data_IF_705714795333
#
_entry.id   IF_705714795333
#
_cell.length_a   1.000
_cell.length_b   1.000
_cell.length_c   1.000
_cell.angle_alpha   90.00
_cell.angle_beta   90.00
_cell.angle_gamma   90.00
#
_symmetry.space_group_name_H-M   'P 1'
#
loop_
_entity.id
_entity.type
_entity.pdbx_description
1 polymer ?
2 water ?
#
# COMPACT_ATOMS: atom_id res chain seq x y z
N UNK A 20 -19.97 21.46 3.98
CA UNK A 20 -18.68 22.01 4.40
C UNK A 20 -17.50 21.21 3.88
N UNK A 21 -17.77 19.94 3.51
CA UNK A 21 -16.72 19.10 2.91
C UNK A 21 -16.04 19.83 1.76
N UNK A 22 -16.78 20.68 1.05
CA UNK A 22 -16.17 21.52 0.01
C UNK A 22 -15.37 22.66 0.65
N UNK A 23 -15.96 23.35 1.64
CA UNK A 23 -15.25 24.42 2.33
C UNK A 23 -14.12 23.87 3.21
N UNK A 24 -14.36 22.73 3.86
CA UNK A 24 -13.31 22.09 4.66
C UNK A 24 -12.09 21.78 3.82
N UNK A 25 -12.30 21.31 2.59
CA UNK A 25 -11.19 20.93 1.73
C UNK A 25 -10.44 22.16 1.23
N UNK A 26 -11.15 23.25 0.94
CA UNK A 26 -10.50 24.51 0.59
C UNK A 26 -9.68 25.03 1.76
N UNK A 27 -10.26 25.01 2.97
CA UNK A 27 -9.59 25.58 4.13
C UNK A 27 -8.36 24.76 4.52
N UNK A 28 -8.44 23.43 4.39
CA UNK A 28 -7.27 22.61 4.66
C UNK A 28 -6.16 22.88 3.65
N UNK A 29 -6.51 23.00 2.37
CA UNK A 29 -5.50 23.26 1.35
C UNK A 29 -4.87 24.64 1.54
N UNK A 30 -5.65 25.64 1.93
CA UNK A 30 -5.09 26.95 2.23
C UNK A 30 -4.17 26.89 3.45
N UNK A 31 -4.57 26.12 4.48
CA UNK A 31 -3.71 25.98 5.64
C UNK A 31 -2.39 25.31 5.27
N UNK A 32 -2.46 24.27 4.44
CA UNK A 32 -1.24 23.58 4.01
C UNK A 32 -0.35 24.50 3.19
N UNK A 33 -0.93 25.22 2.22
CA UNK A 33 -0.15 26.14 1.40
C UNK A 33 0.40 27.29 2.24
N UNK A 34 -0.32 27.71 3.27
CA UNK A 34 0.21 28.72 4.19
C UNK A 34 1.40 28.16 4.97
N UNK A 35 1.32 26.90 5.38
CA UNK A 35 2.45 26.28 6.07
C UNK A 35 3.67 26.17 5.16
N UNK A 36 3.45 25.85 3.88
CA UNK A 36 4.55 25.73 2.93
C UNK A 36 5.23 27.08 2.76
N UNK A 37 4.44 28.15 2.67
CA UNK A 37 5.01 29.48 2.46
C UNK A 37 5.72 29.99 3.72
N UNK A 38 5.06 29.86 4.88
CA UNK A 38 5.65 30.34 6.12
C UNK A 38 6.97 29.65 6.45
N UNK A 39 7.13 28.42 5.97
CA UNK A 39 8.32 27.64 6.25
C UNK A 39 9.30 27.60 5.09
N UNK A 40 9.00 28.31 3.99
CA UNK A 40 9.87 28.40 2.82
C UNK A 40 10.18 27.01 2.24
N UNK A 41 9.11 26.25 1.99
CA UNK A 41 9.24 24.89 1.48
C UNK A 41 8.76 24.74 0.05
N UNK A 42 8.56 25.86 -0.67
CA UNK A 42 7.97 25.79 -2.01
C UNK A 42 8.84 24.98 -2.97
N UNK A 43 10.17 25.07 -2.82
CA UNK A 43 11.07 24.35 -3.70
C UNK A 43 11.24 22.88 -3.33
N UNK A 44 10.70 22.44 -2.19
CA UNK A 44 10.80 21.05 -1.78
C UNK A 44 9.51 20.26 -1.93
N UNK A 45 8.36 20.94 -2.11
CA UNK A 45 7.09 20.24 -2.13
C UNK A 45 6.02 21.17 -2.69
N UNK A 46 5.01 20.56 -3.31
CA UNK A 46 3.81 21.24 -3.76
C UNK A 46 2.60 20.61 -3.10
N UNK A 47 1.48 21.31 -3.15
CA UNK A 47 0.23 20.82 -2.55
C UNK A 47 -0.91 21.03 -3.54
N UNK A 48 -1.85 20.09 -3.52
CA UNK A 48 -3.00 20.18 -4.40
C UNK A 48 -4.17 19.45 -3.75
N UNK A 49 -5.35 19.62 -4.35
CA UNK A 49 -6.54 18.90 -3.96
C UNK A 49 -7.03 18.05 -5.12
N UNK A 50 -7.50 16.85 -4.81
CA UNK A 50 -8.24 16.04 -5.77
C UNK A 50 -9.25 15.20 -4.99
N UNK A 51 -9.82 14.19 -5.64
CA UNK A 51 -10.85 13.37 -5.02
C UNK A 51 -10.35 12.69 -3.76
N UNK A 52 -9.05 12.44 -3.65
CA UNK A 52 -8.50 11.77 -2.48
C UNK A 52 -8.49 12.68 -1.26
N UNK A 53 -8.36 14.00 -1.48
CA UNK A 53 -8.20 14.95 -0.41
C UNK A 53 -7.13 15.98 -0.75
N UNK A 54 -6.37 16.41 0.23
CA UNK A 54 -5.25 17.34 0.03
C UNK A 54 -3.96 16.53 -0.03
N UNK A 55 -3.19 16.71 -1.09
CA UNK A 55 -2.04 15.86 -1.40
C UNK A 55 -0.77 16.69 -1.39
N UNK A 56 0.25 16.21 -0.67
CA UNK A 56 1.59 16.77 -0.71
C UNK A 56 2.44 15.93 -1.66
N UNK A 57 3.05 16.58 -2.66
CA UNK A 57 3.85 15.89 -3.66
C UNK A 57 5.32 16.22 -3.43
N UNK A 58 6.13 15.18 -3.22
CA UNK A 58 7.57 15.33 -3.03
C UNK A 58 8.26 14.53 -4.12
N UNK A 59 9.10 15.21 -4.90
CA UNK A 59 9.88 14.52 -5.92
C UNK A 59 10.91 13.59 -5.25
N UNK A 60 11.28 12.53 -5.98
CA UNK A 60 12.19 11.52 -5.42
C UNK A 60 13.48 12.14 -4.89
N UNK A 61 13.99 13.18 -5.55
CA UNK A 61 15.29 13.73 -5.22
C UNK A 61 15.38 14.33 -3.82
N UNK A 62 14.26 14.81 -3.26
CA UNK A 62 14.33 15.39 -1.92
C UNK A 62 14.19 14.34 -0.82
N UNK A 63 14.07 13.06 -1.19
CA UNK A 63 13.85 12.00 -0.22
C UNK A 63 14.87 10.86 -0.33
N UNK A 64 15.12 10.39 -1.56
CA UNK A 64 15.83 9.14 -1.77
C UNK A 64 16.93 9.30 -2.82
N UNK A 65 17.88 8.37 -2.79
CA UNK A 65 18.76 8.14 -3.92
C UNK A 65 18.01 7.36 -5.01
N UNK A 66 18.62 7.31 -6.19
CA UNK A 66 18.03 6.57 -7.30
C UNK A 66 17.95 5.08 -6.97
N UNK A 67 16.79 4.48 -7.24
CA UNK A 67 16.61 3.06 -7.04
C UNK A 67 16.68 2.59 -5.60
N UNK A 68 16.66 3.52 -4.66
CA UNK A 68 16.75 3.20 -3.24
C UNK A 68 15.51 3.73 -2.51
N UNK A 69 15.30 3.20 -1.30
CA UNK A 69 14.15 3.59 -0.48
C UNK A 69 14.54 4.04 0.92
N UNK A 70 15.83 4.25 1.18
CA UNK A 70 16.27 4.73 2.48
C UNK A 70 16.18 6.24 2.50
N UNK A 71 15.52 6.78 3.53
CA UNK A 71 15.39 8.23 3.66
C UNK A 71 16.77 8.83 3.87
N UNK A 72 17.14 9.75 2.98
CA UNK A 72 18.43 10.41 3.09
C UNK A 72 18.52 11.21 4.39
N UNK A 73 19.75 11.40 4.87
CA UNK A 73 19.94 12.16 6.10
C UNK A 73 19.58 13.63 5.89
N UNK A 74 19.85 14.17 4.70
CA UNK A 74 19.46 15.54 4.39
C UNK A 74 17.97 15.67 4.10
N UNK A 75 17.23 14.57 4.05
CA UNK A 75 15.78 14.61 3.93
C UNK A 75 15.08 14.66 5.28
N UNK A 76 15.82 14.42 6.37
CA UNK A 76 15.17 14.31 7.68
C UNK A 76 14.62 15.64 8.16
N UNK A 77 15.27 16.76 7.80
CA UNK A 77 14.75 18.06 8.21
C UNK A 77 13.41 18.34 7.53
N UNK A 78 13.32 18.08 6.22
CA UNK A 78 12.07 18.26 5.50
C UNK A 78 10.96 17.39 6.09
N UNK A 79 11.24 16.12 6.33
CA UNK A 79 10.22 15.22 6.87
C UNK A 79 9.80 15.65 8.28
N UNK A 80 10.74 16.18 9.07
CA UNK A 80 10.35 16.73 10.37
C UNK A 80 9.42 17.92 10.21
N UNK A 81 9.71 18.81 9.25
CA UNK A 81 8.84 19.96 9.02
C UNK A 81 7.45 19.53 8.58
N UNK A 82 7.37 18.49 7.75
CA UNK A 82 6.07 17.94 7.38
C UNK A 82 5.38 17.34 8.60
N UNK A 83 6.14 16.64 9.44
CA UNK A 83 5.55 16.00 10.61
C UNK A 83 4.98 17.03 11.57
N UNK A 84 5.63 18.18 11.70
CA UNK A 84 5.12 19.25 12.55
C UNK A 84 3.76 19.72 12.04
N UNK A 85 3.60 19.83 10.73
CA UNK A 85 2.29 20.16 10.17
C UNK A 85 1.28 19.05 10.44
N UNK A 86 1.71 17.79 10.25
CA UNK A 86 0.77 16.66 10.38
C UNK A 86 0.26 16.50 11.81
N UNK A 87 1.06 16.89 12.80
CA UNK A 87 0.61 16.75 14.19
C UNK A 87 -0.54 17.72 14.51
N UNK A 88 -0.66 18.83 13.77
CA UNK A 88 -1.68 19.82 14.05
C UNK A 88 -3.04 19.47 13.47
N UNK A 89 -3.17 18.35 12.77
CA UNK A 89 -4.46 17.96 12.18
C UNK A 89 -4.75 16.52 12.56
N UNK A 90 -6.04 16.14 12.59
CA UNK A 90 -6.41 14.77 12.96
C UNK A 90 -6.54 13.80 11.79
N UNK A 91 -6.52 14.26 10.55
CA UNK A 91 -6.88 13.42 9.42
C UNK A 91 -5.94 12.21 9.30
N UNK A 92 -6.49 11.14 8.74
CA UNK A 92 -5.67 9.98 8.40
C UNK A 92 -4.75 10.33 7.24
N UNK A 93 -3.61 9.63 7.18
CA UNK A 93 -2.57 9.91 6.19
C UNK A 93 -2.33 8.66 5.36
N UNK A 94 -2.28 8.83 4.05
CA UNK A 94 -1.89 7.79 3.12
C UNK A 94 -0.63 8.25 2.40
N UNK A 95 0.47 7.52 2.59
CA UNK A 95 1.73 7.82 1.89
C UNK A 95 1.83 6.88 0.69
N UNK A 96 1.93 7.48 -0.50
CA UNK A 96 1.93 6.75 -1.75
C UNK A 96 3.32 6.79 -2.38
N UNK A 97 3.83 5.62 -2.76
CA UNK A 97 5.09 5.53 -3.49
C UNK A 97 4.82 5.25 -4.95
N UNK A 98 5.64 5.85 -5.83
CA UNK A 98 5.51 5.69 -7.27
C UNK A 98 6.90 5.49 -7.86
N UNK A 99 6.96 4.70 -8.93
CA UNK A 99 8.18 4.57 -9.72
C UNK A 99 7.89 5.01 -11.15
N UNK A 100 8.96 5.23 -11.92
CA UNK A 100 8.82 5.30 -13.36
C UNK A 100 8.74 3.89 -13.92
N UNK A 101 8.70 3.76 -15.26
CA UNK A 101 8.57 2.45 -15.87
C UNK A 101 9.91 1.73 -16.00
N UNK A 102 11.02 2.35 -15.63
CA UNK A 102 12.31 1.69 -15.69
C UNK A 102 12.32 0.45 -14.80
N UNK A 103 12.84 -0.65 -15.35
CA UNK A 103 12.84 -1.90 -14.60
C UNK A 103 13.86 -1.84 -13.47
N UNK A 104 13.43 -2.35 -12.31
CA UNK A 104 14.32 -2.59 -11.18
C UNK A 104 14.15 -4.05 -10.77
N UNK A 105 15.26 -4.69 -10.41
CA UNK A 105 15.24 -6.10 -10.06
C UNK A 105 16.48 -6.47 -9.27
N UNK A 106 16.59 -5.93 -8.06
CA UNK A 106 17.70 -6.22 -7.17
C UNK A 106 17.23 -7.12 -6.03
N UNK A 107 18.21 -7.59 -5.25
CA UNK A 107 17.89 -8.38 -4.07
C UNK A 107 17.02 -7.61 -3.10
N UNK A 108 17.30 -6.32 -2.93
CA UNK A 108 16.58 -5.50 -1.97
C UNK A 108 15.21 -5.07 -2.48
N UNK A 109 15.06 -4.89 -3.79
CA UNK A 109 13.80 -4.44 -4.38
C UNK A 109 13.52 -5.26 -5.63
N UNK A 110 12.79 -6.36 -5.51
CA UNK A 110 12.64 -7.28 -6.66
C UNK A 110 11.70 -6.80 -7.75
N UNK A 111 10.99 -5.68 -7.56
CA UNK A 111 10.21 -5.10 -8.64
C UNK A 111 9.81 -3.68 -8.25
N UNK A 112 9.19 -2.98 -9.19
CA UNK A 112 8.74 -1.61 -8.94
C UNK A 112 7.60 -1.57 -7.92
N UNK A 113 6.85 -2.66 -7.77
CA UNK A 113 5.86 -2.72 -6.69
C UNK A 113 6.54 -2.62 -5.34
N UNK A 114 7.58 -3.44 -5.12
CA UNK A 114 8.30 -3.41 -3.85
C UNK A 114 9.00 -2.08 -3.63
N UNK A 115 9.63 -1.52 -4.66
CA UNK A 115 10.33 -0.25 -4.50
C UNK A 115 9.38 0.86 -4.13
N UNK A 116 8.25 0.97 -4.83
CA UNK A 116 7.30 2.04 -4.53
C UNK A 116 6.74 1.89 -3.13
N UNK A 117 6.47 0.65 -2.71
CA UNK A 117 5.93 0.42 -1.38
C UNK A 117 7.00 0.60 -0.30
N UNK A 118 8.25 0.28 -0.61
CA UNK A 118 9.32 0.50 0.37
C UNK A 118 9.58 1.98 0.60
N UNK A 119 9.33 2.82 -0.40
CA UNK A 119 9.54 4.26 -0.22
C UNK A 119 8.44 4.87 0.62
N UNK A 120 7.19 4.50 0.36
CA UNK A 120 6.10 4.94 1.24
C UNK A 120 6.34 4.45 2.67
N UNK A 121 6.80 3.21 2.81
CA UNK A 121 7.05 2.64 4.14
C UNK A 121 8.18 3.37 4.85
N UNK A 122 9.25 3.69 4.13
CA UNK A 122 10.37 4.39 4.75
C UNK A 122 9.97 5.77 5.26
N UNK A 123 9.07 6.44 4.55
CA UNK A 123 8.58 7.73 5.00
C UNK A 123 7.72 7.56 6.25
N UNK A 124 6.86 6.55 6.26
CA UNK A 124 5.99 6.34 7.41
C UNK A 124 6.80 5.91 8.62
N UNK A 125 7.79 5.04 8.41
CA UNK A 125 8.65 4.62 9.53
C UNK A 125 9.35 5.81 10.15
N UNK A 126 9.77 6.77 9.32
CA UNK A 126 10.33 8.01 9.85
C UNK A 126 9.31 8.76 10.69
N UNK A 127 8.10 8.93 10.17
CA UNK A 127 7.07 9.68 10.88
C UNK A 127 6.74 9.06 12.22
N UNK A 128 6.67 7.72 12.28
CA UNK A 128 6.19 7.04 13.48
C UNK A 128 7.31 6.75 14.47
N UNK A 129 8.43 6.20 14.00
CA UNK A 129 9.46 5.75 14.93
C UNK A 129 10.31 6.90 15.46
N UNK A 130 10.45 7.98 14.69
CA UNK A 130 11.43 9.00 15.00
C UNK A 130 10.81 10.37 15.23
N UNK A 131 9.65 10.64 14.65
CA UNK A 131 8.87 11.83 14.96
C UNK A 131 7.69 11.52 15.89
N UNK A 132 7.43 10.25 16.17
CA UNK A 132 6.44 9.80 17.15
C UNK A 132 5.00 10.20 16.79
N UNK A 133 4.68 10.23 15.51
CA UNK A 133 3.27 10.34 15.16
C UNK A 133 2.60 8.96 15.28
N UNK A 134 1.33 8.92 15.68
CA UNK A 134 0.69 7.63 15.95
C UNK A 134 0.58 6.77 14.69
N UNK A 135 1.04 5.52 14.80
CA UNK A 135 1.06 4.61 13.66
C UNK A 135 -0.33 4.38 13.06
N UNK A 136 -1.38 4.41 13.88
CA UNK A 136 -2.72 4.18 13.33
C UNK A 136 -3.19 5.27 12.38
N UNK A 137 -2.44 6.36 12.25
CA UNK A 137 -2.83 7.40 11.31
C UNK A 137 -2.38 7.12 9.88
N UNK A 138 -1.58 6.06 9.66
CA UNK A 138 -0.87 5.89 8.40
C UNK A 138 -1.25 4.60 7.69
N UNK A 139 -1.20 4.67 6.36
CA UNK A 139 -1.27 3.51 5.47
C UNK A 139 -0.20 3.69 4.40
N UNK A 140 0.59 2.65 4.16
CA UNK A 140 1.59 2.66 3.10
C UNK A 140 0.99 2.09 1.82
N UNK A 141 1.16 2.80 0.71
CA UNK A 141 0.56 2.42 -0.56
C UNK A 141 1.62 2.45 -1.64
N UNK A 142 1.69 1.38 -2.44
CA UNK A 142 2.62 1.33 -3.56
C UNK A 142 1.89 1.19 -4.88
N UNK A 143 2.20 2.05 -5.84
CA UNK A 143 1.54 2.04 -7.13
C UNK A 143 2.43 1.53 -8.26
N UNK A 144 3.69 1.21 -7.99
CA UNK A 144 4.67 0.87 -9.04
C UNK A 144 4.61 1.98 -10.08
N UNK A 145 4.47 1.66 -11.37
CA UNK A 145 4.42 2.66 -12.43
C UNK A 145 3.01 2.82 -13.00
N UNK A 146 2.00 2.42 -12.25
CA UNK A 146 0.63 2.40 -12.74
C UNK A 146 -0.08 3.75 -12.72
N UNK A 147 0.54 4.79 -12.14
CA UNK A 147 -0.07 6.12 -12.09
C UNK A 147 0.94 7.18 -12.47
N UNK A 148 1.35 7.21 -13.75
CA UNK A 148 2.31 8.24 -14.18
C UNK A 148 1.64 9.60 -14.23
N UNK A 149 2.49 10.64 -14.17
CA UNK A 149 1.98 12.01 -14.32
C UNK A 149 1.50 12.23 -15.75
N UNK A 150 2.38 12.01 -16.72
CA UNK A 150 1.97 11.96 -18.13
C UNK A 150 2.33 10.61 -18.72
N UNK A 151 3.60 10.30 -18.92
CA UNK A 151 4.04 9.04 -19.50
C UNK A 151 5.51 8.82 -19.14
N UNK A 152 6.16 7.90 -19.85
CA UNK A 152 7.56 7.59 -19.62
C UNK A 152 8.38 7.69 -20.90
N UNK A 153 7.90 8.43 -21.90
CA UNK A 153 8.60 8.45 -23.19
C UNK A 153 9.88 9.30 -23.15
N UNK A 154 10.03 10.18 -22.17
CA UNK A 154 11.21 11.02 -22.06
C UNK A 154 11.78 10.93 -20.65
N UNK A 155 13.05 11.32 -20.53
CA UNK A 155 13.68 11.34 -19.21
C UNK A 155 13.01 12.35 -18.29
N UNK A 156 12.61 13.50 -18.85
CA UNK A 156 11.80 14.46 -18.10
C UNK A 156 10.54 13.81 -17.54
N UNK A 157 9.82 13.06 -18.37
CA UNK A 157 8.55 12.49 -17.92
C UNK A 157 8.76 11.39 -16.88
N UNK A 158 9.81 10.58 -17.04
CA UNK A 158 10.07 9.52 -16.06
C UNK A 158 10.49 10.10 -14.72
N UNK A 159 11.20 11.23 -14.74
CA UNK A 159 11.65 11.86 -13.51
C UNK A 159 10.47 12.24 -12.61
N UNK A 160 9.47 12.93 -13.18
CA UNK A 160 8.35 13.39 -12.37
C UNK A 160 7.47 12.24 -11.89
N UNK A 161 7.56 11.07 -12.54
CA UNK A 161 6.81 9.91 -12.06
C UNK A 161 7.41 9.32 -10.79
N UNK A 162 8.69 9.58 -10.53
CA UNK A 162 9.36 9.12 -9.32
C UNK A 162 9.09 10.15 -8.24
N UNK A 163 8.04 9.89 -7.47
CA UNK A 163 7.52 10.89 -6.56
C UNK A 163 6.83 10.18 -5.42
N UNK A 164 6.83 10.80 -4.25
CA UNK A 164 6.05 10.34 -3.10
C UNK A 164 4.92 11.34 -2.90
N UNK A 165 3.70 10.83 -2.70
CA UNK A 165 2.55 11.67 -2.45
C UNK A 165 2.00 11.35 -1.07
N UNK A 166 1.87 12.37 -0.23
CA UNK A 166 1.33 12.23 1.12
C UNK A 166 -0.11 12.75 1.06
N UNK A 167 -1.07 11.84 1.12
CA UNK A 167 -2.48 12.17 0.95
C UNK A 167 -3.09 12.42 2.32
N UNK A 168 -3.62 13.62 2.52
CA UNK A 168 -4.34 13.96 3.74
C UNK A 168 -5.82 13.72 3.44
N UNK A 169 -6.36 12.63 3.97
CA UNK A 169 -7.70 12.17 3.63
C UNK A 169 -8.76 13.06 4.28
N UNK A 170 -9.97 13.04 3.70
CA UNK A 170 -11.07 13.81 4.25
C UNK A 170 -11.41 13.32 5.66
N UNK A 171 -11.70 14.27 6.54
CA UNK A 171 -12.03 13.96 7.93
C UNK A 171 -13.31 14.66 8.36
N UNK B 17 -30.40 1.68 -4.77
CA UNK B 17 -29.02 1.85 -5.22
C UNK B 17 -28.10 0.86 -4.52
N UNK B 18 -27.86 1.09 -3.23
CA UNK B 18 -26.99 0.20 -2.47
C UNK B 18 -27.52 -1.23 -2.49
N UNK B 19 -28.80 -1.41 -2.16
CA UNK B 19 -29.38 -2.75 -2.16
C UNK B 19 -29.15 -3.45 -3.49
N UNK B 20 -29.16 -2.69 -4.58
CA UNK B 20 -28.76 -3.24 -5.87
C UNK B 20 -27.27 -3.55 -5.90
N UNK B 21 -26.46 -2.73 -5.23
CA UNK B 21 -25.02 -2.94 -5.17
C UNK B 21 -24.60 -3.85 -4.02
N UNK B 22 -25.34 -3.89 -2.91
CA UNK B 22 -25.01 -4.86 -1.87
C UNK B 22 -25.47 -6.27 -2.23
N UNK B 23 -26.65 -6.40 -2.85
CA UNK B 23 -27.05 -7.70 -3.37
C UNK B 23 -26.08 -8.19 -4.43
N UNK B 24 -25.48 -7.27 -5.17
CA UNK B 24 -24.43 -7.64 -6.11
C UNK B 24 -23.20 -8.17 -5.39
N UNK B 25 -22.80 -7.51 -4.29
CA UNK B 25 -21.69 -8.02 -3.48
C UNK B 25 -22.03 -9.35 -2.84
N UNK B 26 -23.29 -9.55 -2.47
CA UNK B 26 -23.71 -10.84 -1.92
C UNK B 26 -23.47 -11.95 -2.94
N UNK B 27 -23.82 -11.70 -4.20
CA UNK B 27 -23.65 -12.70 -5.23
C UNK B 27 -22.16 -12.96 -5.52
N UNK B 28 -21.34 -11.91 -5.44
CA UNK B 28 -19.92 -12.08 -5.68
C UNK B 28 -19.27 -12.93 -4.59
N UNK B 29 -19.62 -12.67 -3.32
CA UNK B 29 -19.08 -13.48 -2.24
C UNK B 29 -19.50 -14.94 -2.39
N UNK B 30 -20.76 -15.17 -2.76
CA UNK B 30 -21.23 -16.54 -2.99
C UNK B 30 -20.43 -17.20 -4.11
N UNK B 31 -20.16 -16.45 -5.19
CA UNK B 31 -19.32 -16.98 -6.26
C UNK B 31 -17.93 -17.34 -5.75
N UNK B 32 -17.33 -16.45 -4.93
CA UNK B 32 -15.99 -16.70 -4.41
C UNK B 32 -15.99 -17.93 -3.50
N UNK B 33 -16.97 -18.00 -2.59
CA UNK B 33 -17.06 -19.15 -1.70
C UNK B 33 -17.26 -20.45 -2.48
N UNK B 34 -18.06 -20.38 -3.55
CA UNK B 34 -18.26 -21.56 -4.39
C UNK B 34 -16.97 -21.94 -5.11
N UNK B 35 -16.21 -20.95 -5.57
CA UNK B 35 -14.92 -21.22 -6.20
C UNK B 35 -13.97 -21.90 -5.22
N UNK B 36 -13.97 -21.45 -3.97
CA UNK B 36 -13.12 -22.06 -2.95
C UNK B 36 -13.53 -23.50 -2.70
N UNK B 37 -14.84 -23.73 -2.56
CA UNK B 37 -15.34 -25.08 -2.31
C UNK B 37 -15.04 -26.01 -3.49
N UNK B 38 -15.34 -25.55 -4.71
CA UNK B 38 -15.23 -26.43 -5.87
C UNK B 38 -13.78 -26.80 -6.17
N UNK B 39 -12.83 -25.96 -5.78
CA UNK B 39 -11.42 -26.21 -6.06
C UNK B 39 -10.65 -26.71 -4.85
N UNK B 40 -11.35 -27.12 -3.79
CA UNK B 40 -10.74 -27.74 -2.61
C UNK B 40 -9.69 -26.82 -1.98
N UNK B 41 -10.07 -25.56 -1.78
CA UNK B 41 -9.17 -24.53 -1.27
C UNK B 41 -9.55 -24.05 0.13
N UNK B 42 -10.44 -24.75 0.83
CA UNK B 42 -10.94 -24.25 2.10
C UNK B 42 -9.83 -24.17 3.15
N UNK B 43 -8.89 -25.11 3.13
CA UNK B 43 -7.82 -25.11 4.12
C UNK B 43 -6.75 -24.07 3.83
N UNK B 44 -6.81 -23.40 2.67
CA UNK B 44 -5.78 -22.46 2.27
C UNK B 44 -6.25 -21.02 2.20
N UNK B 45 -7.55 -20.76 2.09
CA UNK B 45 -8.06 -19.41 2.08
C UNK B 45 -9.47 -19.38 2.64
N UNK B 46 -9.86 -18.22 3.14
CA UNK B 46 -11.25 -17.92 3.44
C UNK B 46 -11.66 -16.67 2.70
N UNK B 47 -12.97 -16.41 2.69
CA UNK B 47 -13.51 -15.22 2.05
C UNK B 47 -14.56 -14.61 2.95
N UNK B 48 -14.69 -13.28 2.87
CA UNK B 48 -15.67 -12.56 3.66
C UNK B 48 -16.01 -11.27 2.94
N UNK B 49 -17.04 -10.60 3.44
CA UNK B 49 -17.41 -9.30 2.91
C UNK B 49 -17.50 -8.28 4.04
N UNK B 50 -16.96 -7.10 3.82
CA UNK B 50 -17.13 -5.98 4.74
C UNK B 50 -17.21 -4.69 3.91
N UNK B 51 -17.03 -3.54 4.56
CA UNK B 51 -17.22 -2.26 3.87
C UNK B 51 -16.25 -2.12 2.70
N UNK B 52 -15.09 -2.76 2.76
CA UNK B 52 -14.12 -2.62 1.67
C UNK B 52 -14.59 -3.31 0.41
N UNK B 53 -15.34 -4.39 0.53
CA UNK B 53 -15.71 -5.24 -0.59
C UNK B 53 -15.66 -6.70 -0.23
N UNK B 54 -15.36 -7.57 -1.19
CA UNK B 54 -15.22 -9.00 -0.95
C UNK B 54 -13.74 -9.31 -0.80
N UNK B 55 -13.37 -9.96 0.30
CA UNK B 55 -11.97 -10.08 0.72
C UNK B 55 -11.59 -11.55 0.81
N UNK B 56 -10.48 -11.90 0.17
CA UNK B 56 -9.85 -13.20 0.35
C UNK B 56 -8.77 -13.06 1.43
N UNK B 57 -8.80 -13.96 2.42
CA UNK B 57 -7.86 -13.93 3.52
C UNK B 57 -6.93 -15.14 3.38
N UNK B 58 -5.62 -14.88 3.36
CA UNK B 58 -4.61 -15.92 3.26
C UNK B 58 -3.64 -15.77 4.42
N UNK B 59 -3.54 -16.79 5.27
CA UNK B 59 -2.59 -16.74 6.36
C UNK B 59 -1.17 -16.75 5.80
N UNK B 60 -0.24 -16.14 6.54
CA UNK B 60 1.11 -15.93 6.02
C UNK B 60 1.76 -17.24 5.57
N UNK B 61 1.50 -18.34 6.27
CA UNK B 61 2.27 -19.57 6.03
C UNK B 61 1.94 -20.22 4.70
N UNK B 62 0.82 -19.85 4.06
CA UNK B 62 0.55 -20.36 2.72
C UNK B 62 1.26 -19.58 1.63
N UNK B 63 1.92 -18.48 1.99
CA UNK B 63 2.58 -17.60 1.01
C UNK B 63 4.06 -17.37 1.28
N UNK B 64 4.46 -17.14 2.53
CA UNK B 64 5.82 -16.74 2.85
C UNK B 64 6.36 -17.59 3.99
N UNK B 65 7.70 -17.66 4.06
CA UNK B 65 8.34 -18.16 5.26
C UNK B 65 8.51 -17.02 6.27
N UNK B 66 8.82 -17.39 7.51
CA UNK B 66 8.88 -16.43 8.60
C UNK B 66 9.82 -15.27 8.28
N UNK B 67 9.32 -14.05 8.43
CA UNK B 67 10.13 -12.86 8.26
C UNK B 67 10.52 -12.52 6.85
N UNK B 68 9.98 -13.19 5.84
CA UNK B 68 10.36 -12.95 4.46
C UNK B 68 9.15 -12.54 3.64
N UNK B 69 9.42 -11.93 2.48
CA UNK B 69 8.39 -11.48 1.57
C UNK B 69 8.51 -12.12 0.19
N UNK B 70 9.36 -13.14 0.05
CA UNK B 70 9.48 -13.87 -1.20
C UNK B 70 8.40 -14.95 -1.23
N UNK B 71 7.61 -14.98 -2.30
CA UNK B 71 6.54 -15.97 -2.43
C UNK B 71 7.15 -17.36 -2.54
N UNK B 72 6.69 -18.28 -1.69
CA UNK B 72 7.16 -19.65 -1.75
C UNK B 72 6.76 -20.28 -3.08
N UNK B 73 7.65 -21.12 -3.61
CA UNK B 73 7.33 -21.84 -4.84
C UNK B 73 6.06 -22.67 -4.67
N UNK B 74 5.86 -23.27 -3.50
CA UNK B 74 4.69 -24.10 -3.32
C UNK B 74 3.40 -23.29 -3.14
N UNK B 75 3.48 -21.96 -3.10
CA UNK B 75 2.28 -21.14 -3.11
C UNK B 75 1.82 -20.79 -4.52
N UNK B 76 2.61 -21.14 -5.54
CA UNK B 76 2.31 -20.67 -6.90
C UNK B 76 1.07 -21.33 -7.47
N UNK B 77 0.78 -22.56 -7.08
CA UNK B 77 -0.45 -23.22 -7.51
C UNK B 77 -1.68 -22.50 -6.96
N UNK B 78 -1.63 -22.12 -5.68
CA UNK B 78 -2.75 -21.40 -5.08
C UNK B 78 -2.92 -20.02 -5.71
N UNK B 79 -1.82 -19.31 -5.95
CA UNK B 79 -1.92 -17.99 -6.56
C UNK B 79 -2.43 -18.07 -8.00
N UNK B 80 -2.07 -19.15 -8.72
CA UNK B 80 -2.65 -19.36 -10.04
C UNK B 80 -4.16 -19.57 -9.96
N UNK B 81 -4.61 -20.39 -9.01
CA UNK B 81 -6.04 -20.61 -8.85
C UNK B 81 -6.76 -19.33 -8.47
N UNK B 82 -6.11 -18.46 -7.69
CA UNK B 82 -6.69 -17.17 -7.38
C UNK B 82 -6.70 -16.28 -8.61
N UNK B 83 -5.62 -16.33 -9.41
CA UNK B 83 -5.55 -15.50 -10.61
C UNK B 83 -6.63 -15.87 -11.62
N UNK B 84 -6.93 -17.17 -11.73
CA UNK B 84 -8.00 -17.60 -12.63
C UNK B 84 -9.33 -17.00 -12.20
N UNK B 85 -9.59 -16.98 -10.90
CA UNK B 85 -10.82 -16.36 -10.39
C UNK B 85 -10.85 -14.87 -10.65
N UNK B 86 -9.71 -14.19 -10.47
CA UNK B 86 -9.68 -12.74 -10.66
C UNK B 86 -9.85 -12.36 -12.13
N UNK B 87 -9.46 -13.25 -13.05
CA UNK B 87 -9.60 -12.96 -14.46
C UNK B 87 -11.06 -12.92 -14.90
N UNK B 88 -11.97 -13.51 -14.12
CA UNK B 88 -13.38 -13.57 -14.49
C UNK B 88 -14.16 -12.34 -14.02
N UNK B 89 -13.53 -11.41 -13.31
CA UNK B 89 -14.23 -10.22 -12.84
C UNK B 89 -13.40 -8.97 -13.17
N UNK B 90 -14.03 -7.82 -13.38
CA UNK B 90 -13.30 -6.61 -13.74
C UNK B 90 -12.80 -5.76 -12.57
N UNK B 91 -13.14 -6.13 -11.34
CA UNK B 91 -12.96 -5.22 -10.21
C UNK B 91 -11.50 -4.86 -9.99
N UNK B 92 -11.29 -3.68 -9.40
CA UNK B 92 -9.98 -3.29 -8.90
C UNK B 92 -9.63 -4.13 -7.68
N UNK B 93 -8.34 -4.38 -7.48
CA UNK B 93 -7.86 -5.26 -6.43
C UNK B 93 -6.88 -4.50 -5.54
N UNK B 94 -7.06 -4.60 -4.24
CA UNK B 94 -6.13 -4.07 -3.26
C UNK B 94 -5.56 -5.25 -2.46
N UNK B 95 -4.25 -5.46 -2.55
CA UNK B 95 -3.57 -6.48 -1.77
C UNK B 95 -2.98 -5.84 -0.54
N UNK B 96 -3.38 -6.31 0.63
CA UNK B 96 -3.00 -5.74 1.92
C UNK B 96 -2.05 -6.68 2.65
N UNK B 97 -0.96 -6.14 3.15
CA UNK B 97 -0.04 -6.87 4.01
C UNK B 97 -0.22 -6.46 5.45
N UNK B 98 -0.12 -7.43 6.35
CA UNK B 98 -0.29 -7.21 7.78
C UNK B 98 0.77 -7.99 8.54
N UNK B 99 1.33 -7.37 9.57
CA UNK B 99 2.25 -8.04 10.48
C UNK B 99 1.60 -8.17 11.86
N UNK B 100 2.27 -8.91 12.74
CA UNK B 100 1.94 -8.86 14.16
C UNK B 100 2.81 -7.79 14.81
N UNK B 101 2.85 -7.76 16.14
CA UNK B 101 3.61 -6.75 16.87
C UNK B 101 5.06 -7.16 17.11
N UNK B 102 5.51 -8.28 16.53
CA UNK B 102 6.90 -8.69 16.65
C UNK B 102 7.79 -7.79 15.80
N UNK B 103 8.79 -7.18 16.42
CA UNK B 103 9.65 -6.24 15.72
C UNK B 103 10.59 -6.97 14.76
N UNK B 104 10.85 -6.33 13.62
CA UNK B 104 11.78 -6.85 12.62
C UNK B 104 12.69 -5.71 12.19
N UNK B 105 13.97 -6.02 11.99
CA UNK B 105 14.96 -5.01 11.59
C UNK B 105 16.10 -5.72 10.86
N UNK B 106 15.79 -6.29 9.70
CA UNK B 106 16.78 -6.95 8.89
C UNK B 106 17.25 -6.03 7.76
N UNK B 107 18.03 -6.58 6.84
CA UNK B 107 18.56 -5.79 5.72
C UNK B 107 17.46 -5.42 4.74
N UNK B 108 16.62 -6.39 4.37
CA UNK B 108 15.58 -6.15 3.37
C UNK B 108 14.33 -5.50 3.96
N UNK B 109 14.11 -5.63 5.27
CA UNK B 109 12.91 -5.12 5.92
C UNK B 109 13.27 -4.38 7.21
N UNK B 110 13.48 -3.07 7.13
CA UNK B 110 13.85 -2.30 8.32
C UNK B 110 12.75 -2.20 9.38
N UNK B 111 11.50 -2.51 9.07
CA UNK B 111 10.44 -2.51 10.08
C UNK B 111 9.20 -3.18 9.49
N UNK B 112 8.12 -3.20 10.30
CA UNK B 112 6.92 -3.94 9.90
C UNK B 112 6.14 -3.23 8.80
N UNK B 113 6.26 -1.90 8.70
CA UNK B 113 5.68 -1.21 7.55
C UNK B 113 6.24 -1.76 6.26
N UNK B 114 7.58 -1.89 6.21
CA UNK B 114 8.25 -2.38 5.02
C UNK B 114 7.91 -3.84 4.75
N UNK B 115 7.94 -4.68 5.79
CA UNK B 115 7.65 -6.10 5.61
C UNK B 115 6.23 -6.32 5.11
N UNK B 116 5.26 -5.64 5.71
CA UNK B 116 3.87 -5.81 5.28
C UNK B 116 3.68 -5.33 3.84
N UNK B 117 4.31 -4.21 3.49
CA UNK B 117 4.17 -3.67 2.14
C UNK B 117 4.88 -4.56 1.12
N UNK B 118 6.03 -5.12 1.49
CA UNK B 118 6.74 -6.00 0.57
C UNK B 118 5.99 -7.30 0.33
N UNK B 119 5.25 -7.77 1.33
CA UNK B 119 4.47 -8.99 1.15
C UNK B 119 3.30 -8.76 0.20
N UNK B 120 2.61 -7.62 0.33
CA UNK B 120 1.59 -7.29 -0.64
C UNK B 120 2.18 -7.14 -2.04
N UNK B 121 3.36 -6.53 -2.13
CA UNK B 121 4.02 -6.32 -3.41
C UNK B 121 4.44 -7.63 -4.07
N UNK B 122 4.94 -8.58 -3.28
CA UNK B 122 5.34 -9.86 -3.85
C UNK B 122 4.18 -10.62 -4.44
N UNK B 123 3.01 -10.54 -3.80
CA UNK B 123 1.82 -11.18 -4.34
C UNK B 123 1.42 -10.55 -5.65
N UNK B 124 1.43 -9.21 -5.71
CA UNK B 124 1.03 -8.50 -6.91
C UNK B 124 2.02 -8.76 -8.03
N UNK B 125 3.32 -8.77 -7.73
CA UNK B 125 4.31 -9.03 -8.77
C UNK B 125 4.10 -10.40 -9.40
N UNK B 126 3.74 -11.40 -8.58
CA UNK B 126 3.44 -12.71 -9.15
C UNK B 126 2.21 -12.65 -10.04
N UNK B 127 1.15 -11.97 -9.60
CA UNK B 127 -0.05 -11.86 -10.42
C UNK B 127 0.25 -11.21 -11.76
N UNK B 128 1.06 -10.15 -11.77
CA UNK B 128 1.30 -9.37 -12.98
C UNK B 128 2.42 -9.95 -13.85
N UNK B 129 3.50 -10.43 -13.24
CA UNK B 129 4.63 -10.92 -14.03
C UNK B 129 4.48 -12.37 -14.45
N UNK B 130 3.75 -13.18 -13.69
CA UNK B 130 3.62 -14.60 -14.00
C UNK B 130 2.23 -15.02 -14.46
N UNK B 131 1.16 -14.40 -13.94
CA UNK B 131 -0.20 -14.76 -14.33
C UNK B 131 -0.78 -13.82 -15.36
N UNK B 132 -0.07 -12.75 -15.72
CA UNK B 132 -0.45 -11.83 -16.80
C UNK B 132 -1.68 -11.00 -16.48
N UNK B 133 -2.04 -10.85 -15.20
CA UNK B 133 -3.09 -9.91 -14.85
C UNK B 133 -2.57 -8.49 -15.01
N UNK B 134 -3.38 -7.58 -15.58
CA UNK B 134 -2.89 -6.22 -15.84
C UNK B 134 -2.50 -5.49 -14.57
N UNK B 135 -1.36 -4.81 -14.62
CA UNK B 135 -0.85 -4.09 -13.45
C UNK B 135 -1.83 -3.02 -12.98
N UNK B 136 -2.57 -2.41 -13.90
CA UNK B 136 -3.48 -1.32 -13.56
C UNK B 136 -4.61 -1.75 -12.63
N UNK B 137 -4.80 -3.05 -12.41
CA UNK B 137 -5.87 -3.54 -11.55
C UNK B 137 -5.47 -3.59 -10.07
N UNK B 138 -4.21 -3.30 -9.74
CA UNK B 138 -3.67 -3.59 -8.42
C UNK B 138 -3.14 -2.34 -7.75
N UNK B 139 -3.27 -2.30 -6.42
CA UNK B 139 -2.47 -1.43 -5.57
C UNK B 139 -1.98 -2.26 -4.39
N UNK B 140 -0.74 -2.02 -3.98
CA UNK B 140 -0.14 -2.69 -2.84
C UNK B 140 -0.32 -1.83 -1.60
N UNK B 141 -0.75 -2.44 -0.50
CA UNK B 141 -1.05 -1.68 0.70
C UNK B 141 -0.40 -2.38 1.89
N UNK B 142 0.32 -1.60 2.70
CA UNK B 142 0.93 -2.13 3.91
C UNK B 142 0.35 -1.50 5.17
N UNK B 143 -0.11 -2.32 6.11
CA UNK B 143 -0.71 -1.81 7.35
C UNK B 143 0.17 -1.98 8.57
N UNK B 144 1.33 -2.62 8.46
CA UNK B 144 2.17 -2.99 9.61
C UNK B 144 1.27 -3.77 10.58
N UNK B 145 1.28 -3.46 11.87
CA UNK B 145 0.44 -4.13 12.85
C UNK B 145 -0.76 -3.27 13.27
N UNK B 146 -1.18 -2.32 12.44
CA UNK B 146 -2.22 -1.38 12.82
C UNK B 146 -3.63 -1.94 12.65
N UNK B 147 -3.79 -3.12 12.06
CA UNK B 147 -5.11 -3.73 11.85
C UNK B 147 -5.08 -5.19 12.25
N UNK B 148 -4.99 -5.48 13.54
CA UNK B 148 -5.00 -6.87 13.99
C UNK B 148 -6.37 -7.50 13.79
N UNK B 149 -6.39 -8.83 13.82
CA UNK B 149 -7.67 -9.55 13.77
C UNK B 149 -8.39 -9.43 15.09
N UNK B 150 -7.68 -9.65 16.20
CA UNK B 150 -8.23 -9.36 17.51
C UNK B 150 -7.21 -8.60 18.36
N UNK B 151 -6.05 -9.20 18.59
CA UNK B 151 -5.03 -8.63 19.46
C UNK B 151 -3.71 -9.35 19.21
N UNK B 152 -2.70 -9.00 20.00
CA UNK B 152 -1.39 -9.63 19.97
C UNK B 152 -0.98 -10.16 21.34
N UNK B 153 -1.97 -10.55 22.15
CA UNK B 153 -1.68 -11.07 23.48
C UNK B 153 -1.15 -12.50 23.43
N UNK B 154 -1.74 -13.34 22.58
CA UNK B 154 -1.40 -14.76 22.53
C UNK B 154 -0.69 -15.11 21.23
N UNK B 155 -0.07 -16.29 21.22
CA UNK B 155 0.65 -16.75 20.03
C UNK B 155 -0.31 -17.01 18.87
N UNK B 156 -1.49 -17.54 19.16
CA UNK B 156 -2.45 -17.83 18.11
C UNK B 156 -3.04 -16.56 17.51
N UNK B 157 -3.21 -15.51 18.33
CA UNK B 157 -3.69 -14.24 17.80
C UNK B 157 -2.62 -13.52 16.99
N UNK B 158 -1.37 -13.58 17.43
CA UNK B 158 -0.29 -12.99 16.64
C UNK B 158 -0.15 -13.70 15.31
N UNK B 159 -0.38 -15.02 15.30
CA UNK B 159 -0.24 -15.79 14.06
C UNK B 159 -1.30 -15.37 13.04
N UNK B 160 -2.54 -15.21 13.48
CA UNK B 160 -3.60 -14.84 12.54
C UNK B 160 -3.51 -13.38 12.11
N UNK B 161 -2.81 -12.54 12.87
CA UNK B 161 -2.56 -11.17 12.42
C UNK B 161 -1.61 -11.14 11.23
N UNK B 162 -0.70 -12.11 11.14
CA UNK B 162 0.24 -12.19 10.01
C UNK B 162 -0.50 -12.83 8.85
N UNK B 163 -1.06 -11.98 7.99
CA UNK B 163 -1.96 -12.45 6.96
C UNK B 163 -1.91 -11.50 5.78
N UNK B 164 -2.36 -11.99 4.63
CA UNK B 164 -2.54 -11.19 3.43
C UNK B 164 -4.02 -11.19 3.09
N UNK B 165 -4.57 -10.01 2.84
CA UNK B 165 -5.96 -9.86 2.41
C UNK B 165 -6.00 -9.30 1.00
N UNK B 166 -6.69 -10.00 0.11
CA UNK B 166 -6.88 -9.59 -1.27
C UNK B 166 -8.29 -9.02 -1.38
N UNK B 167 -8.39 -7.71 -1.49
CA UNK B 167 -9.66 -7.00 -1.42
C UNK B 167 -10.18 -6.77 -2.83
N UNK B 168 -11.32 -7.37 -3.14
CA UNK B 168 -11.99 -7.16 -4.42
C UNK B 168 -12.88 -5.93 -4.27
N UNK B 169 -12.49 -4.83 -4.89
CA UNK B 169 -13.15 -3.55 -4.67
C UNK B 169 -14.48 -3.48 -5.43
N UNK B 170 -15.36 -2.62 -4.94
CA UNK B 170 -16.65 -2.40 -5.55
C UNK B 170 -16.52 -1.79 -6.94
N UNK B 171 -17.61 -1.83 -7.69
CA UNK B 171 -17.65 -1.22 -9.02
C UNK B 171 -18.51 0.05 -8.99
#
# INVERSE_FOLDING_TARGET
MQPDQTSIEKKNISPSDTKKQEDQQDQLLKKVNTYIKDNHLKAQMTAKRDERGVVLVLQEAVLFDTGEAKVLKNAETLLHQIAVLLQTIPNDIQVEGHTDSRNISTYRYPSNWELSAARASGVIQYFTSKEKLPSKRFIAVGYADTKPVKDNKTNEHMKENRRVEIVIKKSKTTSSHHHHHH
MQPDQTSIEKKNISPSDTKKQEDQQDQLLKKVNTYIKDNHLKAQMTAKRDERGVVLVLQEAVLFDTGEAKVLKNAETLLHQIAVLLQTIPNDIQVEGHTDSRNISTYRYPSNWELSAARASGVIQYFTSKEKLPSKRFIAVGYADTKPVKDNKTNEHMKENRRVEIVIKKSKTTSSHHHHHH
#
